data_IF_623969837966
#
_entry.id   IF_623969837966
#
_cell.length_a   1.000
_cell.length_b   1.000
_cell.length_c   1.000
_cell.angle_alpha   90.00
_cell.angle_beta   90.00
_cell.angle_gamma   90.00
#
_symmetry.space_group_name_H-M   'P 1'
#
loop_
_entity.id
_entity.type
_entity.pdbx_description
1 polymer ?
#
# COMPACT_ATOMS: atom_id res chain seq x y z
N UNK A 1 10.31 -30.22 6.70
CA UNK A 1 10.89 -28.81 5.71
C UNK A 1 9.94 -28.67 5.27
N UNK A 2 9.65 -27.74 5.09
CA UNK A 2 8.94 -26.77 3.86
C UNK A 2 9.61 -25.94 2.95
N UNK A 3 10.06 -26.48 2.25
CA UNK A 3 10.52 -25.43 1.21
C UNK A 3 10.09 -24.60 0.53
N UNK A 4 9.60 -23.47 0.86
CA UNK A 4 8.95 -22.07 0.98
C UNK A 4 9.57 -21.85 -0.54
N UNK A 5 8.25 -21.86 -1.81
CA UNK A 5 8.87 -21.16 -3.10
C UNK A 5 9.89 -20.51 -3.35
N UNK A 6 11.07 -20.25 -3.72
CA UNK A 6 12.32 -19.80 -3.96
C UNK A 6 12.45 -17.91 -3.93
N UNK A 7 11.14 -17.60 -3.72
CA UNK A 7 10.86 -15.99 -3.97
C UNK A 7 11.58 -14.92 -3.00
N UNK A 8 12.85 -14.07 -3.66
CA UNK A 8 13.10 -13.41 -2.87
C UNK A 8 12.78 -11.63 -3.22
N UNK A 9 12.43 -11.07 -2.63
CA UNK A 9 12.10 -9.89 -2.96
C UNK A 9 12.55 -8.35 -1.90
N UNK A 10 13.34 -7.74 -2.56
CA UNK A 10 14.11 -6.58 -1.60
C UNK A 10 13.66 -5.55 -2.50
N UNK A 11 13.75 -4.23 -1.28
CA UNK A 11 13.20 -3.27 -1.35
C UNK A 11 14.21 -1.60 -0.61
N UNK A 12 14.27 -0.85 -1.56
CA UNK A 12 15.19 -0.05 -1.28
C UNK A 12 14.62 1.66 -1.15
N UNK A 13 14.20 1.87 -0.04
CA UNK A 13 13.65 3.66 -0.09
C UNK A 13 14.51 4.66 0.43
N UNK A 14 14.66 5.56 -0.52
CA UNK A 14 15.62 7.17 -0.57
C UNK A 14 14.60 8.23 -0.52
N UNK A 15 14.91 8.97 0.73
CA UNK A 15 14.02 9.97 0.72
C UNK A 15 14.42 11.52 0.74
N UNK A 16 14.40 12.31 0.38
CA UNK A 16 14.99 13.99 0.26
C UNK A 16 13.86 14.87 0.24
N UNK A 17 14.08 15.73 1.26
CA UNK A 17 13.50 16.73 1.17
C UNK A 17 14.02 18.07 0.32
N UNK A 18 15.44 17.94 -0.56
CA UNK A 18 15.68 18.93 -1.57
C UNK A 18 14.82 18.95 -2.46
N UNK A 19 14.24 17.83 -3.10
CA UNK A 19 13.51 18.95 -4.45
C UNK A 19 11.76 19.81 -3.91
N UNK A 20 11.64 19.62 -2.61
CA UNK A 20 10.15 19.86 -2.29
C UNK A 20 10.21 21.43 -2.45
N UNK A 21 10.78 22.65 -2.64
CA UNK A 21 10.79 23.77 -2.37
C UNK A 21 10.71 24.15 -3.94
N UNK A 22 11.58 23.44 -4.79
CA UNK A 22 11.32 23.63 -6.25
C UNK A 22 10.08 23.10 -6.71
N UNK A 23 9.40 22.16 -6.48
CA UNK A 23 8.19 21.68 -6.61
C UNK A 23 6.78 21.98 -6.20
N UNK A 24 7.02 23.57 -5.31
CA UNK A 24 5.81 23.92 -4.37
C UNK A 24 4.91 24.34 -5.12
N UNK A 25 5.16 24.86 -6.44
CA UNK A 25 4.23 25.42 -7.67
C UNK A 25 3.30 24.24 -7.74
N UNK A 26 3.79 23.83 -8.30
CA UNK A 26 2.68 22.68 -9.34
C UNK A 26 2.60 21.64 -8.13
N UNK A 27 2.69 21.59 -7.10
CA UNK A 27 2.38 20.39 -6.10
C UNK A 27 2.41 20.77 -4.52
N UNK A 28 1.62 22.10 -4.38
CA UNK A 28 1.41 22.60 -3.38
C UNK A 28 1.16 21.10 -2.29
N UNK A 29 1.83 21.77 -1.11
CA UNK A 29 2.16 20.74 0.13
C UNK A 29 3.02 19.92 -0.40
N UNK A 30 3.95 19.53 -0.99
CA UNK A 30 4.94 18.53 -1.35
C UNK A 30 6.09 19.15 -0.08
N UNK A 31 6.12 18.01 0.98
CA UNK A 31 7.56 18.14 2.25
C UNK A 31 8.82 16.95 1.72
N UNK A 32 8.16 16.25 1.22
CA UNK A 32 9.04 15.17 0.95
C UNK A 32 8.99 14.55 -0.53
N UNK A 33 10.50 13.93 -1.69
CA UNK A 33 10.01 13.50 -2.77
C UNK A 33 11.33 12.04 -2.14
N UNK A 34 10.64 10.78 -2.86
CA UNK A 34 11.17 9.70 -2.66
C UNK A 34 11.40 8.92 -4.14
N UNK A 35 12.62 8.01 -3.71
CA UNK A 35 12.84 6.74 -4.83
C UNK A 35 12.34 5.67 -3.99
N UNK A 36 11.62 4.35 -4.72
CA UNK A 36 11.16 3.60 -3.96
C UNK A 36 11.99 2.49 -5.18
N UNK A 37 13.31 1.32 -4.87
CA UNK A 37 13.30 0.77 -5.53
C UNK A 37 13.00 -0.40 -5.23
N UNK A 38 12.49 -1.73 -6.42
CA UNK A 38 12.25 -2.94 -5.90
C UNK A 38 12.76 -3.84 -6.81
N UNK A 39 13.31 -5.07 -6.24
CA UNK A 39 14.00 -5.99 -6.99
C UNK A 39 13.34 -7.50 -6.46
N UNK A 40 12.20 -8.20 -7.34
CA UNK A 40 12.25 -9.65 -7.24
C UNK A 40 12.65 -10.67 -7.99
N UNK A 41 13.20 -11.78 -7.37
CA UNK A 41 13.49 -12.69 -8.11
C UNK A 41 12.73 -13.84 -7.70
N UNK A 42 12.23 -14.38 -8.82
CA UNK A 42 11.23 -15.28 -9.24
C UNK A 42 11.46 -16.73 -10.53
N UNK A 43 12.18 -17.47 -10.21
CA UNK A 43 12.26 -18.99 -10.98
C UNK A 43 13.38 -18.65 -11.79
N UNK A 44 14.81 -17.86 -11.51
CA UNK A 44 16.34 -17.72 -11.99
C UNK A 44 15.99 -16.02 -12.21
N UNK A 45 14.86 -15.19 -12.99
CA UNK A 45 14.57 -14.31 -13.45
C UNK A 45 14.40 -13.22 -12.14
N UNK A 46 15.46 -11.68 -12.64
CA UNK A 46 15.18 -10.72 -11.66
C UNK A 46 14.44 -9.59 -12.26
N UNK A 47 13.38 -9.51 -12.10
CA UNK A 47 12.48 -8.36 -12.39
C UNK A 47 12.66 -6.88 -11.08
N UNK A 48 13.02 -5.65 -11.94
CA UNK A 48 13.58 -4.29 -10.96
C UNK A 48 12.40 -3.53 -11.53
N UNK A 49 12.15 -2.34 -10.43
CA UNK A 49 11.23 -2.08 -10.61
C UNK A 49 11.87 -0.56 -10.26
N UNK A 50 11.66 0.52 -10.23
CA UNK A 50 12.13 2.02 -9.58
C UNK A 50 10.75 3.11 -9.89
N UNK A 51 9.95 3.81 -8.87
CA UNK A 51 9.22 4.39 -8.58
C UNK A 51 9.67 5.55 -7.65
N UNK A 52 9.17 6.54 -8.20
CA UNK A 52 9.27 7.86 -7.70
C UNK A 52 7.99 8.58 -6.99
N UNK A 53 7.97 8.93 -5.69
CA UNK A 53 6.67 9.63 -5.25
C UNK A 53 7.38 10.94 -4.67
N UNK A 54 6.03 11.63 -4.14
CA UNK A 54 5.81 12.75 -3.02
C UNK A 54 4.73 12.67 -2.08
N UNK A 55 5.20 13.60 -1.24
CA UNK A 55 4.39 13.11 -0.07
C UNK A 55 4.38 14.46 0.58
N UNK A 56 3.43 14.99 1.22
CA UNK A 56 2.85 15.80 2.22
C UNK A 56 3.17 15.88 3.82
N UNK A 57 3.96 14.25 4.39
CA UNK A 57 4.04 14.31 5.07
C UNK A 57 5.66 14.77 5.45
N UNK A 58 6.14 15.63 6.26
CA UNK A 58 6.99 16.05 6.33
C UNK A 58 8.01 15.25 7.28
N UNK A 59 9.43 14.92 7.42
CA UNK A 59 10.47 14.43 7.72
C UNK A 59 10.35 13.66 8.91
N UNK A 60 10.12 14.84 9.45
CA UNK A 60 9.65 14.34 11.23
C UNK A 60 8.82 13.94 11.81
N UNK A 61 7.65 13.75 10.88
CA UNK A 61 6.30 13.05 10.88
C UNK A 61 6.44 11.65 10.65
N UNK A 62 7.12 11.76 9.25
CA UNK A 62 7.95 10.53 8.32
C UNK A 62 8.88 10.48 7.82
N UNK A 63 10.48 9.83 8.49
CA UNK A 63 11.22 9.19 7.66
C UNK A 63 11.33 8.66 6.23
N UNK A 64 12.10 7.81 6.29
CA UNK A 64 12.55 6.67 5.57
C UNK A 64 11.74 5.56 5.75
N UNK A 65 11.86 4.88 7.57
CA UNK A 65 11.63 3.66 7.87
C UNK A 65 10.16 3.46 7.67
N UNK A 66 9.33 4.72 7.84
CA UNK A 66 8.21 4.88 8.18
C UNK A 66 7.41 5.06 7.30
N UNK A 67 7.69 6.21 6.43
CA UNK A 67 7.58 5.97 4.80
C UNK A 67 7.45 4.43 3.73
N UNK A 68 8.40 3.53 4.26
CA UNK A 68 8.32 2.73 3.88
C UNK A 68 6.85 1.46 4.38
N UNK A 69 6.84 2.03 5.40
CA UNK A 69 5.95 1.06 6.20
C UNK A 69 4.35 1.76 5.52
N UNK A 70 4.24 3.07 5.58
CA UNK A 70 3.34 3.33 5.00
C UNK A 70 2.68 3.25 3.23
N UNK A 71 3.69 3.01 2.12
CA UNK A 71 3.56 2.70 1.13
C UNK A 71 3.82 1.29 1.12
N UNK A 72 4.19 0.49 2.45
CA UNK A 72 4.20 -0.97 2.29
C UNK A 72 2.38 -1.49 2.71
N UNK A 73 1.40 -0.73 3.53
CA UNK A 73 0.43 -0.63 3.57
C UNK A 73 -0.31 0.08 2.66
N UNK A 74 -0.29 1.17 1.82
CA UNK A 74 -0.64 1.42 0.74
C UNK A 74 -1.41 0.35 -0.41
N UNK A 75 -0.47 -0.15 -0.42
CA UNK A 75 -0.11 -1.25 -1.66
C UNK A 75 -0.97 -2.51 -1.33
N UNK A 76 -1.22 -2.70 -0.15
CA UNK A 76 -1.79 -4.18 0.05
C UNK A 76 -3.58 -3.72 0.08
N UNK A 77 -3.66 -2.65 -0.08
CA UNK A 77 -5.39 -2.15 -0.84
C UNK A 77 -5.24 -2.73 -1.94
N UNK A 78 -4.87 -2.34 -2.71
CA UNK A 78 -4.57 -2.55 -4.40
C UNK A 78 -4.30 -4.45 -4.72
N UNK A 79 -3.18 -4.61 -4.38
CA UNK A 79 -2.51 -5.64 -4.75
C UNK A 79 -2.77 -7.12 -2.91
N UNK A 80 -3.59 -7.31 -2.55
CA UNK A 80 -3.86 -8.31 -1.16
C UNK A 80 -2.79 -9.48 -1.56
N UNK A 81 -2.23 -9.75 -0.74
CA UNK A 81 -0.92 -10.56 -0.47
C UNK A 81 -1.40 -12.02 -0.52
N UNK A 82 -1.29 -13.18 -1.20
CA UNK A 82 -1.50 -14.23 -1.27
C UNK A 82 -2.00 -15.19 0.19
N UNK A 83 -1.32 -14.15 1.22
CA UNK A 83 -1.65 -14.40 2.53
C UNK A 83 -2.15 -14.36 3.71
N UNK A 84 -2.68 -12.75 2.80
CA UNK A 84 -3.82 -11.83 3.91
C UNK A 84 -5.15 -12.43 3.71
N UNK A 85 -5.69 -12.57 4.66
CA UNK A 85 -6.90 -13.18 5.16
C UNK A 85 -8.03 -11.79 4.55
N UNK A 86 -7.81 -10.98 3.84
CA UNK A 86 -8.85 -9.83 3.03
C UNK A 86 -8.53 -10.09 1.77
N UNK A 87 -7.46 -11.06 0.84
CA UNK A 87 -7.29 -11.59 -0.23
C UNK A 87 -8.77 -12.86 -1.24
N UNK A 88 -8.94 -13.21 0.06
CA UNK A 88 -10.54 -14.22 -0.15
C UNK A 88 -11.89 -13.82 0.00
N UNK A 89 -11.30 -12.07 -0.20
CA UNK A 89 -12.65 -11.86 -0.62
C UNK A 89 -12.95 -10.61 -1.51
N UNK A 90 -11.74 -10.43 -2.45
CA UNK A 90 -11.66 -9.98 -3.46
C UNK A 90 -12.50 -10.17 -4.86
N UNK A 91 -12.26 -11.78 -5.32
CA UNK A 91 -12.79 -12.16 -6.32
C UNK A 91 -13.15 -13.80 -6.06
N UNK A 92 -14.41 -14.03 -5.66
CA UNK A 92 -15.16 -15.28 -5.49
C UNK A 92 -16.50 -14.77 -6.18
N UNK A 93 -16.31 -15.22 -7.53
CA UNK A 93 -18.04 -14.92 -8.40
C UNK A 93 -19.11 -15.71 -7.73
N UNK A 94 -19.85 -15.30 -7.14
CA UNK A 94 -20.88 -15.36 -6.06
C UNK A 94 -20.73 -15.19 -4.48
N UNK A 95 -19.63 -14.90 -4.04
CA UNK A 95 -19.83 -14.36 -2.11
C UNK A 95 -19.31 -13.14 -2.37
N UNK A 96 -19.58 -12.37 -2.94
CA UNK A 96 -19.69 -11.31 -2.47
C UNK A 96 -20.83 -10.64 -1.64
N UNK A 97 -21.04 -10.85 -0.17
CA UNK A 97 -21.68 -10.27 0.62
C UNK A 97 -21.28 -8.42 0.93
N UNK A 98 -21.46 -8.25 -0.47
CA UNK A 98 -21.96 -6.60 0.11
C UNK A 98 -23.38 -5.98 -1.23
N UNK A 99 -24.31 -6.34 -0.11
CA UNK A 99 -25.22 -5.81 -0.22
C UNK A 99 -26.10 -5.99 1.21
N UNK A 100 -26.95 -5.42 2.02
CA UNK A 100 -27.68 -4.09 1.39
C UNK A 100 -28.38 -3.33 2.95
N UNK A 101 -28.59 -2.28 3.24
CA UNK A 101 -29.11 -1.70 3.70
C UNK A 101 -29.25 -2.38 5.74
N UNK A 102 -29.44 -1.05 6.59
CA UNK A 102 -29.51 -1.60 7.68
C UNK A 102 -30.16 -0.20 8.72
N UNK A 103 -30.69 0.65 7.70
CA UNK A 103 -31.17 1.71 8.58
C UNK A 103 -32.88 1.12 9.38
N UNK A 104 -32.86 1.86 10.48
CA UNK A 104 -34.07 1.14 11.47
C UNK A 104 -35.20 2.16 11.26
N UNK A 105 -36.30 1.09 10.80
CA UNK A 105 -37.48 1.60 11.06
C UNK A 105 -38.48 -0.06 9.84
N UNK A 106 -39.62 -0.66 10.72
CA UNK A 106 -40.06 0.11 12.13
C UNK A 106 -40.92 -1.45 12.40
N UNK A 107 -41.29 -1.48 13.71
CA UNK A 107 -42.42 -2.30 14.36
C UNK A 107 -42.42 -3.22 14.96
N UNK A 108 -42.94 -3.10 16.16
CA UNK A 108 -43.55 -4.44 16.81
C UNK A 108 -43.54 -4.19 18.64
N UNK A 109 -43.70 -3.03 19.40
CA UNK A 109 -44.72 -3.37 20.48
C UNK A 109 -44.13 -5.01 21.79
N UNK A 110 -43.78 -4.54 23.01
CA UNK A 110 -44.03 -4.88 24.09
C UNK A 110 -44.11 -4.00 25.04
N UNK A 111 -45.21 -3.82 26.25
CA UNK A 111 -45.26 -2.68 27.19
C UNK A 111 -45.49 -1.70 27.37
#
# INVERSE_FOLDING_TARGET
MHKGHGRVEVRSLEVTTWPAEYLASDWPGCAQVFRLERARRSGGEVKQEVVFGITSLPRERAGAAELSRLIRGHWRIENPQSDDPRSDNLCVAGRAGYHLCGGPACAGLMA
#
